data_IF_640713537198
#
_entry.id   IF_640713537198
#
_cell.length_a   1.000
_cell.length_b   1.000
_cell.length_c   1.000
_cell.angle_alpha   90.00
_cell.angle_beta   90.00
_cell.angle_gamma   90.00
#
_symmetry.space_group_name_H-M   'P 1'
#
loop_
_entity.id
_entity.type
_entity.pdbx_description
1 polymer ?
#
# COMPACT_ATOMS: atom_id res chain seq x y z
N UNK A 1 -8.05 26.82 0.43
CA UNK A 1 -7.85 25.53 -0.22
C UNK A 1 -7.79 25.27 -1.37
N UNK A 2 -7.31 25.23 -2.23
CA UNK A 2 -7.21 24.90 -3.99
C UNK A 2 -7.95 23.56 -3.89
N UNK A 3 -9.34 23.20 -4.84
CA UNK A 3 -9.71 21.97 -4.82
C UNK A 3 -8.57 20.93 -6.00
N UNK A 4 -8.17 19.96 -5.22
CA UNK A 4 -7.55 19.00 -6.44
C UNK A 4 -7.86 19.23 -7.80
N UNK A 5 -7.39 19.74 -8.95
CA UNK A 5 -7.93 19.67 -10.01
C UNK A 5 -8.27 18.52 -10.73
N UNK A 6 -9.82 18.14 -11.40
CA UNK A 6 -10.05 16.66 -11.11
C UNK A 6 -8.74 16.15 -12.24
N UNK A 7 -8.98 14.44 -12.87
CA UNK A 7 -7.83 13.74 -13.52
C UNK A 7 -8.19 14.65 -14.91
N UNK A 8 -9.17 15.45 -15.45
CA UNK A 8 -9.88 15.44 -16.67
C UNK A 8 -8.42 16.83 -16.71
N UNK A 9 -8.54 17.37 -15.65
CA UNK A 9 -7.42 18.91 -15.55
C UNK A 9 -5.82 18.95 -16.07
N UNK A 10 -5.52 17.41 -16.08
CA UNK A 10 -3.94 16.94 -16.35
C UNK A 10 -3.62 16.97 -17.55
N UNK A 11 -4.54 17.60 -18.30
CA UNK A 11 -4.15 17.61 -19.95
C UNK A 11 -4.70 16.83 -21.17
N UNK A 12 -5.45 15.90 -20.64
CA UNK A 12 -5.37 13.88 -21.28
C UNK A 12 -6.54 14.55 -22.28
N UNK A 13 -6.87 14.66 -23.65
CA UNK A 13 -7.58 14.59 -24.43
C UNK A 13 -7.94 12.93 -24.45
N UNK A 14 -9.38 12.97 -24.89
CA UNK A 14 -10.23 11.71 -25.10
C UNK A 14 -9.08 10.68 -26.19
N UNK A 15 -9.20 11.52 -27.46
CA UNK A 15 -8.22 11.13 -28.21
C UNK A 15 -6.89 10.18 -27.74
N UNK A 16 -6.35 10.35 -26.95
CA UNK A 16 -4.70 10.29 -26.12
C UNK A 16 -5.25 8.64 -25.80
N UNK A 17 -6.75 8.32 -25.33
CA UNK A 17 -6.95 6.74 -24.61
C UNK A 17 -7.88 6.14 -25.73
N UNK A 18 -7.91 6.20 -26.94
CA UNK A 18 -8.59 5.24 -27.98
C UNK A 18 -7.38 4.74 -28.21
N UNK A 19 -8.08 3.61 -28.77
CA UNK A 19 -7.19 2.48 -29.75
C UNK A 19 -7.67 3.23 -31.84
N UNK A 20 -7.12 2.29 -32.62
CA UNK A 20 -7.25 3.12 -34.02
C UNK A 20 -9.02 2.78 -34.43
N UNK A 21 -9.76 1.81 -33.19
CA UNK A 21 -10.80 1.14 -33.29
C UNK A 21 -11.77 2.02 -32.48
N UNK A 22 -10.87 3.26 -32.05
CA UNK A 22 -11.86 3.97 -31.70
C UNK A 22 -12.29 3.42 -30.03
N UNK A 23 -11.57 2.33 -29.75
CA UNK A 23 -11.84 1.77 -28.05
C UNK A 23 -11.10 2.31 -27.23
N UNK A 24 -11.58 2.24 -25.82
CA UNK A 24 -10.59 2.79 -24.98
C UNK A 24 -9.78 1.64 -24.76
N UNK A 25 -8.23 2.20 -25.08
CA UNK A 25 -7.11 1.18 -24.62
C UNK A 25 -6.30 1.12 -23.43
N UNK A 26 -6.29 -0.03 -22.94
CA UNK A 26 -6.53 -0.07 -21.43
C UNK A 26 -4.40 0.23 -21.38
N UNK A 27 -4.12 -0.08 -21.95
CA UNK A 27 -2.66 0.45 -21.34
C UNK A 27 -2.36 1.78 -21.43
N UNK A 28 -3.25 2.46 -22.62
CA UNK A 28 -2.51 4.08 -22.70
C UNK A 28 -3.47 4.30 -21.46
N UNK A 29 -4.53 4.39 -21.74
CA UNK A 29 -5.72 4.60 -20.38
C UNK A 29 -4.67 4.11 -18.66
N UNK A 30 -4.24 2.78 -18.36
CA UNK A 30 -3.02 3.10 -17.07
C UNK A 30 -2.16 4.04 -17.53
N UNK A 31 -1.45 3.76 -18.50
CA UNK A 31 -0.19 5.34 -18.40
C UNK A 31 -0.82 6.47 -18.04
N UNK A 32 -1.73 6.81 -18.79
CA UNK A 32 -2.33 8.52 -18.53
C UNK A 32 -2.62 8.18 -16.99
N UNK A 33 -3.86 7.57 -16.23
CA UNK A 33 -3.68 7.79 -14.88
C UNK A 33 -2.42 7.74 -14.21
N UNK A 34 -1.69 6.85 -14.46
CA UNK A 34 -0.34 7.20 -13.56
C UNK A 34 0.66 8.65 -13.76
N UNK A 35 0.76 9.01 -15.14
CA UNK A 35 1.01 10.47 -14.97
C UNK A 35 0.41 11.16 -14.25
N UNK A 36 -1.19 11.31 -14.69
CA UNK A 36 -1.59 12.30 -13.62
C UNK A 36 -1.81 12.05 -12.19
N UNK A 37 -1.21 11.07 -11.98
CA UNK A 37 -1.19 10.70 -10.37
C UNK A 37 0.12 11.32 -9.97
N UNK A 38 0.75 11.42 -10.78
CA UNK A 38 2.74 12.00 -10.55
C UNK A 38 2.30 13.49 -10.59
N UNK A 39 1.74 14.09 -11.73
CA UNK A 39 1.43 15.81 -11.90
C UNK A 39 0.72 16.12 -10.96
N UNK A 40 -0.70 15.56 -10.20
CA UNK A 40 -1.60 16.29 -9.35
C UNK A 40 -0.74 15.82 -8.06
N UNK A 41 0.76 14.64 -7.53
CA UNK A 41 0.84 14.34 -6.77
C UNK A 41 -0.04 13.79 -5.32
N UNK A 42 -0.85 12.75 -6.83
CA UNK A 42 -1.61 11.36 -6.12
C UNK A 42 -1.11 10.41 -5.64
N UNK A 43 0.18 10.50 -6.05
CA UNK A 43 0.74 8.99 -5.72
C UNK A 43 1.05 8.72 -4.08
N UNK A 44 0.04 7.26 -3.89
CA UNK A 44 -0.11 6.86 -3.00
C UNK A 44 1.75 6.72 -2.29
N UNK A 45 1.78 7.44 -1.31
CA UNK A 45 3.03 6.96 -0.55
C UNK A 45 2.91 5.93 1.02
N UNK A 46 3.46 4.57 0.28
CA UNK A 46 3.38 3.94 1.19
C UNK A 46 3.82 3.71 2.73
N UNK A 47 2.45 3.95 4.00
CA UNK A 47 2.56 4.27 4.74
C UNK A 47 3.02 3.21 5.94
N UNK A 48 3.88 4.09 6.53
CA UNK A 48 5.02 2.78 7.42
C UNK A 48 4.23 2.57 8.51
N UNK A 49 3.10 1.18 8.99
CA UNK A 49 3.11 0.89 10.16
C UNK A 49 3.02 1.70 11.21
N UNK A 50 2.92 2.46 11.93
CA UNK A 50 3.42 3.48 13.13
C UNK A 50 2.79 2.27 14.25
N UNK A 51 3.94 1.61 15.38
CA UNK A 51 3.28 0.35 15.89
C UNK A 51 2.34 1.25 17.31
N UNK A 52 1.09 1.02 17.71
CA UNK A 52 0.30 1.29 18.88
C UNK A 52 1.30 1.89 20.04
N UNK A 53 1.30 2.90 20.64
CA UNK A 53 1.42 2.64 22.35
C UNK A 53 1.42 1.95 22.83
N UNK A 54 0.15 1.37 23.18
CA UNK A 54 -0.23 0.10 23.78
C UNK A 54 0.47 -1.28 23.66
N UNK A 55 1.19 -1.04 22.45
CA UNK A 55 1.92 -2.31 22.14
C UNK A 55 3.60 -2.20 22.83
N UNK A 56 3.72 -1.36 22.93
CA UNK A 56 4.97 -1.05 23.51
C UNK A 56 5.30 -1.29 24.89
N UNK A 57 4.01 -1.13 25.47
CA UNK A 57 4.22 -1.31 27.26
C UNK A 57 3.98 -3.07 27.27
N UNK A 58 4.92 -4.41 27.06
CA UNK A 58 4.77 -5.74 26.39
C UNK A 58 5.81 -6.23 27.05
N UNK A 59 7.17 -5.34 26.97
CA UNK A 59 8.22 -6.33 26.77
C UNK A 59 9.85 -5.44 27.74
N UNK A 60 9.81 -5.87 28.34
CA UNK A 60 10.25 -5.55 29.87
C UNK A 60 10.44 -6.28 30.58
N UNK A 61 11.08 -7.44 30.92
CA UNK A 61 10.69 -8.02 32.28
C UNK A 61 10.60 -9.68 32.30
N UNK A 62 11.14 -9.96 31.39
CA UNK A 62 11.11 -12.03 31.41
C UNK A 62 12.65 -12.23 31.06
N UNK A 63 13.92 -12.51 31.71
CA UNK A 63 14.81 -13.19 31.39
C UNK A 63 14.46 -14.14 30.70
N UNK A 64 14.69 -15.09 29.40
CA UNK A 64 14.99 -16.30 28.89
C UNK A 64 13.67 -16.44 28.75
N UNK A 65 12.93 -16.04 27.61
CA UNK A 65 11.57 -16.47 27.00
C UNK A 65 11.86 -15.98 26.10
N UNK A 66 12.22 -16.20 25.11
CA UNK A 66 11.98 -16.64 23.43
C UNK A 66 10.82 -17.40 23.22
N UNK A 67 10.13 -16.69 22.74
CA UNK A 67 8.72 -17.56 22.14
C UNK A 67 8.76 -18.60 21.25
N UNK A 68 10.04 -19.36 20.74
CA UNK A 68 10.82 -20.17 19.93
C UNK A 68 10.63 -21.52 20.68
N UNK A 69 10.81 -21.46 22.16
CA UNK A 69 10.92 -22.19 22.81
C UNK A 69 9.43 -23.30 23.04
N UNK A 70 8.54 -22.56 23.26
CA UNK A 70 7.05 -22.46 24.26
C UNK A 70 6.83 -23.02 22.59
N UNK A 71 6.76 -22.95 21.41
CA UNK A 71 6.26 -23.47 20.10
C UNK A 71 6.90 -24.84 19.92
N UNK A 72 8.28 -25.46 20.43
CA UNK A 72 9.01 -26.53 19.60
C UNK A 72 8.71 -27.42 21.03
N UNK A 73 8.45 -27.06 22.27
CA UNK A 73 7.95 -27.83 23.25
C UNK A 73 6.39 -28.74 22.74
N UNK A 74 5.36 -27.74 22.09
CA UNK A 74 4.19 -28.73 21.69
C UNK A 74 4.25 -29.15 20.69
N UNK A 75 5.52 -28.90 19.57
CA UNK A 75 5.68 -29.70 18.42
C UNK A 75 6.32 -30.91 19.19
N UNK A 76 6.94 -30.84 19.92
CA UNK A 76 7.71 -32.22 20.15
C UNK A 76 7.31 -33.01 21.15
N UNK A 77 5.64 -33.00 21.28
CA UNK A 77 4.90 -33.40 22.16
C UNK A 77 5.23 -33.85 23.61
N UNK A 78 5.63 -32.71 23.90
CA UNK A 78 6.34 -32.97 25.60
C UNK A 78 5.44 -31.93 26.48
N UNK A 79 3.95 -31.95 26.47
CA UNK A 79 2.91 -32.10 27.56
C UNK A 79 1.90 -33.11 27.35
N UNK A 80 2.53 -34.04 28.47
CA UNK A 80 1.73 -35.10 29.41
C UNK A 80 2.08 -34.83 30.62
#
# INVERSE_FOLDING_TARGET
MQKPSAIWAAGLELADLLDDAGNIDPGKAQTAVHTAAEELGLMNRPRTPQPHPAQQSGMSGIPGITGADRFADVIAGRDR
#
